data_IF_698558981593
#
_entry.id   IF_698558981593
#
_cell.length_a   1.000
_cell.length_b   1.000
_cell.length_c   1.000
_cell.angle_alpha   90.00
_cell.angle_beta   90.00
_cell.angle_gamma   90.00
#
_symmetry.space_group_name_H-M   'P 1'
#
loop_
_entity.id
_entity.type
_entity.pdbx_description
1 polymer ?
#
# COMPACT_ATOMS: atom_id res chain seq x y z
N UNK A 1 28.53 42.19 -38.10
CA UNK A 1 29.84 41.86 -37.20
C UNK A 1 30.49 41.89 -36.00
N UNK A 2 30.45 41.66 -35.22
CA UNK A 2 31.00 42.02 -33.47
C UNK A 2 30.09 42.42 -32.89
N UNK A 3 28.69 41.76 -31.88
CA UNK A 3 28.54 41.61 -30.99
C UNK A 3 28.05 40.44 -29.67
N UNK A 4 29.02 39.77 -29.84
CA UNK A 4 28.88 38.31 -29.02
C UNK A 4 30.23 37.83 -28.29
N UNK A 5 31.03 38.75 -28.04
CA UNK A 5 32.29 38.38 -27.17
C UNK A 5 32.38 39.01 -25.75
N UNK A 6 31.32 39.46 -24.95
CA UNK A 6 31.42 39.67 -23.56
C UNK A 6 30.64 38.77 -22.40
N UNK A 7 29.78 37.49 -22.83
CA UNK A 7 29.05 36.74 -21.73
C UNK A 7 30.45 35.37 -21.11
N UNK A 8 31.08 35.21 -22.09
CA UNK A 8 31.72 34.15 -21.12
C UNK A 8 32.47 34.07 -20.16
N UNK A 9 32.69 35.21 -19.48
CA UNK A 9 33.53 35.10 -18.28
C UNK A 9 32.90 34.83 -16.71
N UNK A 10 31.90 35.11 -17.28
CA UNK A 10 30.60 35.26 -16.03
C UNK A 10 30.56 33.65 -15.43
N UNK A 11 30.66 32.34 -16.82
CA UNK A 11 30.06 31.40 -16.04
C UNK A 11 31.33 30.53 -15.26
N UNK A 12 32.60 31.20 -15.77
CA UNK A 12 33.78 30.60 -14.97
C UNK A 12 33.67 30.89 -13.54
N UNK A 13 33.18 31.85 -13.41
CA UNK A 13 33.48 32.35 -11.22
C UNK A 13 31.99 31.32 -10.23
N UNK A 14 31.57 30.99 -11.38
CA UNK A 14 30.41 29.53 -10.43
C UNK A 14 31.00 28.32 -10.06
N UNK A 15 31.88 27.89 -10.49
CA UNK A 15 32.54 26.34 -10.61
C UNK A 15 33.79 26.64 -9.32
N UNK A 16 34.39 27.68 -9.37
CA UNK A 16 35.29 27.72 -8.52
C UNK A 16 34.97 27.63 -6.57
N UNK A 17 33.55 27.99 -6.39
CA UNK A 17 33.16 27.71 -4.84
C UNK A 17 32.86 26.21 -4.56
N UNK A 18 32.66 25.69 -5.10
CA UNK A 18 32.74 24.04 -5.40
C UNK A 18 34.00 23.41 -4.09
N UNK A 19 35.01 23.75 -4.37
CA UNK A 19 36.59 23.37 -3.85
C UNK A 19 37.16 23.83 -2.24
N UNK A 20 36.83 23.74 -1.04
CA UNK A 20 37.55 23.36 -0.01
C UNK A 20 36.53 23.93 1.44
N UNK A 21 35.60 23.00 1.58
CA UNK A 21 34.88 22.89 2.36
C UNK A 21 35.44 22.19 3.84
N UNK A 22 36.28 22.28 3.77
CA UNK A 22 37.46 21.38 5.32
C UNK A 22 36.16 21.94 6.43
N UNK A 23 36.74 20.90 7.51
CA UNK A 23 35.65 20.45 8.83
C UNK A 23 35.85 21.57 9.29
N UNK A 24 36.87 22.60 9.26
CA UNK A 24 36.93 24.04 10.11
C UNK A 24 35.60 24.55 9.75
N UNK A 25 35.88 25.11 8.24
CA UNK A 25 34.67 26.10 7.22
C UNK A 25 33.52 25.82 7.84
N UNK A 26 32.71 24.24 7.59
CA UNK A 26 31.50 23.74 8.07
C UNK A 26 31.48 23.65 9.23
N UNK A 27 32.11 23.43 10.14
CA UNK A 27 31.93 23.90 11.49
C UNK A 27 31.93 25.19 12.26
N UNK A 28 32.91 26.21 11.57
CA UNK A 28 32.41 27.79 11.85
C UNK A 28 31.12 28.23 11.13
N UNK A 29 30.83 27.46 9.83
CA UNK A 29 29.51 27.85 9.29
C UNK A 29 28.34 27.29 10.03
N UNK A 30 28.46 26.10 11.23
CA UNK A 30 27.23 25.69 12.09
C UNK A 30 26.51 24.45 11.41
N UNK A 31 27.33 23.99 10.52
CA UNK A 31 26.78 23.10 9.49
C UNK A 31 27.57 21.71 9.94
N UNK A 32 26.74 21.02 11.54
CA UNK A 32 28.20 20.42 12.19
C UNK A 32 27.49 18.43 11.24
N UNK A 33 25.93 18.57 10.72
CA UNK A 33 26.11 17.32 10.09
C UNK A 33 26.98 17.12 9.15
N UNK A 34 27.11 18.36 8.13
CA UNK A 34 28.32 18.20 7.16
C UNK A 34 29.11 17.67 7.79
N UNK A 35 29.99 18.39 8.92
CA UNK A 35 31.23 18.23 8.91
C UNK A 35 31.32 16.57 9.59
N UNK A 36 30.12 15.83 10.18
CA UNK A 36 30.33 14.59 10.66
C UNK A 36 30.01 13.86 8.91
N UNK A 37 29.38 14.12 8.32
CA UNK A 37 29.45 13.38 7.05
C UNK A 37 30.47 13.14 6.30
N UNK A 38 31.37 14.27 6.32
CA UNK A 38 33.03 14.74 5.76
C UNK A 38 33.80 13.40 6.66
N UNK A 39 34.00 14.19 7.69
CA UNK A 39 34.94 13.31 8.61
C UNK A 39 35.02 11.65 8.68
N UNK A 40 33.66 11.15 9.04
CA UNK A 40 33.66 10.17 9.84
C UNK A 40 33.68 8.92 8.85
N UNK A 41 33.67 9.01 7.71
CA UNK A 41 34.37 8.16 6.67
C UNK A 41 35.54 8.04 6.52
N UNK A 42 36.58 8.97 6.93
CA UNK A 42 37.56 8.88 6.46
C UNK A 42 38.30 8.12 7.81
N UNK A 43 37.80 8.56 8.90
CA UNK A 43 38.52 7.86 10.39
C UNK A 43 38.18 6.52 10.23
N UNK A 44 36.78 6.13 9.61
CA UNK A 44 36.72 4.49 9.72
C UNK A 44 37.74 3.74 8.64
N UNK A 45 38.09 4.45 7.71
CA UNK A 45 39.57 4.35 7.08
C UNK A 45 40.62 4.08 7.60
N UNK A 46 40.68 4.69 8.56
CA UNK A 46 42.34 4.68 9.26
C UNK A 46 43.09 6.06 9.28
N UNK A 47 41.95 6.86 8.71
CA UNK A 47 42.83 7.96 8.41
C UNK A 47 42.17 8.98 9.58
N UNK A 48 43.22 9.17 10.16
CA UNK A 48 43.82 10.41 11.70
C UNK A 48 44.02 11.18 11.64
N UNK A 49 43.12 12.33 11.17
CA UNK A 49 43.77 13.89 11.24
C UNK A 49 42.83 14.59 12.32
N UNK A 50 44.03 14.78 13.48
CA UNK A 50 43.91 15.19 14.98
C UNK A 50 42.98 16.28 14.58
N UNK A 51 42.67 17.33 14.17
CA UNK A 51 42.21 18.44 13.81
C UNK A 51 40.87 18.26 13.06
N UNK A 52 40.35 17.67 12.61
CA UNK A 52 39.53 16.99 11.86
C UNK A 52 38.90 16.09 13.14
N UNK A 53 39.54 15.98 13.67
CA UNK A 53 38.39 14.60 14.73
C UNK A 53 38.47 15.61 15.70
N UNK A 54 38.42 16.93 16.09
CA UNK A 54 38.49 17.53 16.78
C UNK A 54 37.17 18.28 16.64
N UNK A 55 37.30 18.52 15.45
CA UNK A 55 35.88 19.69 14.75
C UNK A 55 34.91 18.42 14.65
N UNK A 56 34.67 17.28 14.37
CA UNK A 56 33.95 16.10 14.22
C UNK A 56 33.50 16.01 15.83
N UNK A 57 33.94 15.66 16.47
CA UNK A 57 34.09 15.99 18.18
C UNK A 57 32.75 16.72 18.74
N UNK A 58 33.63 17.73 18.18
CA UNK A 58 32.85 19.21 18.81
C UNK A 58 31.51 19.56 18.23
N UNK A 59 31.41 19.16 16.77
CA UNK A 59 29.83 18.73 15.65
C UNK A 59 29.09 17.97 16.23
N UNK A 60 29.79 16.71 16.98
CA UNK A 60 28.58 15.60 17.17
C UNK A 60 27.71 15.92 18.63
N UNK A 61 28.86 17.28 19.21
CA UNK A 61 28.12 16.92 20.56
C UNK A 61 27.23 18.43 20.26
N UNK A 62 27.90 19.26 19.68
CA UNK A 62 26.85 20.31 19.66
C UNK A 62 25.29 19.67 18.82
N UNK A 63 25.35 19.47 17.52
CA UNK A 63 24.20 18.43 16.89
C UNK A 63 23.58 18.10 17.54
N UNK A 64 23.75 16.97 18.54
CA UNK A 64 23.13 16.10 19.69
C UNK A 64 22.39 17.07 20.89
N UNK A 65 22.98 17.82 20.91
CA UNK A 65 22.57 18.79 22.26
C UNK A 65 21.69 19.70 21.84
N UNK A 66 21.43 20.56 20.10
CA UNK A 66 20.51 21.38 19.84
C UNK A 66 19.08 20.84 19.42
N UNK A 67 19.56 19.26 19.14
CA UNK A 67 18.21 18.71 18.90
C UNK A 67 17.56 18.23 20.28
N UNK A 68 18.22 17.74 20.97
CA UNK A 68 17.85 17.25 22.53
C UNK A 68 17.09 18.45 23.11
N UNK A 69 17.71 19.59 22.80
CA UNK A 69 16.69 21.18 23.85
C UNK A 69 15.70 21.43 22.61
N UNK A 70 15.69 21.18 22.10
CA UNK A 70 14.58 21.81 20.51
C UNK A 70 13.38 20.25 20.62
N UNK A 71 14.32 18.84 20.82
CA UNK A 71 12.81 17.87 21.17
C UNK A 71 12.41 18.25 22.69
N UNK A 72 12.69 18.53 23.42
CA UNK A 72 12.54 19.49 24.65
C UNK A 72 11.18 20.45 24.68
N UNK A 73 11.79 21.35 23.64
CA UNK A 73 10.68 22.75 23.08
C UNK A 73 9.36 21.86 22.75
N UNK A 74 9.81 21.35 21.94
CA UNK A 74 8.70 21.03 21.06
C UNK A 74 7.90 19.99 22.02
N UNK A 75 8.48 19.29 22.87
CA UNK A 75 7.61 18.15 23.60
C UNK A 75 6.72 19.34 24.05
N UNK A 76 7.30 20.41 24.70
CA UNK A 76 6.69 21.30 26.35
C UNK A 76 5.72 22.13 25.35
N UNK A 77 5.36 22.22 24.24
CA UNK A 77 4.14 23.08 23.52
C UNK A 77 2.84 22.17 23.36
N UNK A 78 3.05 20.54 24.09
CA UNK A 78 1.74 20.08 23.15
C UNK A 78 0.75 19.42 22.62
N UNK A 79 1.38 20.16 21.30
CA UNK A 79 0.72 20.20 20.04
C UNK A 79 1.10 19.02 19.39
N UNK A 80 0.03 18.14 18.53
CA UNK A 80 0.38 17.20 17.80
C UNK A 80 1.45 17.14 16.68
N UNK A 81 1.15 18.34 16.15
CA UNK A 81 1.60 18.34 15.01
C UNK A 81 3.46 18.99 15.22
N UNK A 82 4.08 18.73 16.08
CA UNK A 82 5.36 18.54 16.48
C UNK A 82 6.13 17.24 15.93
N UNK A 83 5.06 16.70 16.54
CA UNK A 83 5.86 15.37 16.38
C UNK A 83 6.30 14.60 15.10
N UNK A 84 6.32 14.68 14.03
CA UNK A 84 6.96 14.07 12.87
C UNK A 84 8.18 15.29 12.76
N UNK A 85 8.52 16.40 13.05
CA UNK A 85 9.97 17.05 13.39
C UNK A 85 10.67 16.30 14.74
N UNK A 86 10.15 16.20 15.94
CA UNK A 86 10.29 15.11 16.60
C UNK A 86 11.23 14.08 16.25
N UNK A 87 10.23 13.29 15.56
CA UNK A 87 10.47 11.66 15.21
C UNK A 87 11.93 11.89 14.13
N UNK A 88 11.96 13.13 13.01
CA UNK A 88 13.29 13.35 12.27
C UNK A 88 14.60 14.00 13.51
N UNK A 89 14.58 14.16 13.88
CA UNK A 89 15.49 14.89 15.32
C UNK A 89 15.49 13.77 15.50
N UNK A 90 15.04 12.41 16.66
CA UNK A 90 15.53 11.40 16.93
C UNK A 90 16.11 10.82 15.31
N UNK A 91 15.75 10.26 14.08
CA UNK A 91 16.35 10.05 13.21
C UNK A 91 17.39 10.62 13.20
N UNK A 92 17.95 11.88 13.20
CA UNK A 92 19.81 12.27 13.18
C UNK A 92 20.18 12.15 13.79
N UNK A 93 19.52 11.93 14.87
CA UNK A 93 20.64 11.42 16.13
C UNK A 93 21.41 10.04 15.90
N UNK A 94 20.39 9.69 15.72
CA UNK A 94 20.72 8.06 15.26
C UNK A 94 21.75 7.82 14.54
N UNK A 95 21.39 8.44 13.63
CA UNK A 95 22.17 8.97 12.06
C UNK A 95 23.53 9.20 12.48
N UNK A 96 23.83 9.95 13.53
CA UNK A 96 25.11 10.40 14.23
C UNK A 96 25.60 9.49 14.89
N UNK A 97 24.49 8.37 15.61
CA UNK A 97 25.69 7.53 16.35
C UNK A 97 25.96 6.40 15.40
N UNK A 98 25.26 5.99 14.14
CA UNK A 98 25.57 4.95 13.43
C UNK A 98 26.94 5.59 12.91
N UNK A 99 27.44 6.40 12.33
CA UNK A 99 28.33 7.05 11.73
C UNK A 99 29.07 7.12 12.54
N UNK A 100 29.39 6.39 13.94
CA UNK A 100 30.48 6.50 14.76
C UNK A 100 30.76 5.61 15.15
N UNK A 101 30.01 4.09 14.55
CA UNK A 101 29.99 2.92 15.00
C UNK A 101 31.18 2.20 14.56
N UNK A 102 31.73 2.44 13.40
CA UNK A 102 33.24 2.32 13.38
C UNK A 102 34.83 2.30 13.53
N UNK A 103 34.12 3.31 14.54
CA UNK A 103 35.54 4.07 15.10
C UNK A 103 36.29 3.75 16.43
N UNK A 104 37.88 3.35 16.51
CA UNK A 104 38.21 2.67 17.50
C UNK A 104 37.97 3.31 18.79
N UNK A 105 38.00 2.77 19.74
CA UNK A 105 37.57 2.62 20.61
C UNK A 105 38.54 3.69 21.44
N UNK A 106 39.69 4.08 21.01
CA UNK A 106 40.58 5.06 21.07
C UNK A 106 39.79 6.57 20.96
N UNK A 107 39.88 6.32 19.44
CA UNK A 107 38.93 7.69 18.86
C UNK A 107 38.00 7.85 19.65
N UNK A 108 36.90 6.77 20.06
CA UNK A 108 35.86 7.39 21.14
C UNK A 108 35.65 7.94 22.22
N UNK A 109 36.51 7.34 22.38
CA UNK A 109 37.83 7.70 24.53
C UNK A 109 37.50 9.43 24.34
N UNK A 110 38.37 9.90 23.42
CA UNK A 110 39.22 11.02 22.79
C UNK A 110 37.47 11.96 22.43
N UNK A 111 37.19 11.38 21.73
CA UNK A 111 35.85 12.21 21.90
C UNK A 111 34.84 12.64 22.67
N UNK A 112 35.06 11.62 24.37
CA UNK A 112 34.13 12.08 24.94
C UNK A 112 32.65 10.89 24.30
N UNK A 113 32.61 10.31 23.56
CA UNK A 113 31.85 9.56 22.69
C UNK A 113 30.91 8.63 23.88
N UNK A 114 29.61 9.28 23.91
CA UNK A 114 28.65 8.21 24.93
C UNK A 114 27.90 7.90 23.50
N UNK A 115 27.13 6.88 23.74
CA UNK A 115 26.35 5.75 22.68
C UNK A 115 24.74 6.28 23.48
N UNK A 116 24.38 7.24 22.59
CA UNK A 116 23.07 7.36 23.06
C UNK A 116 21.58 6.38 22.26
N UNK A 117 20.87 5.79 24.14
CA UNK A 117 19.77 5.11 23.54
C UNK A 117 18.77 6.00 23.16
N UNK A 118 18.30 5.70 21.99
CA UNK A 118 16.99 6.42 21.28
C UNK A 118 16.08 5.61 21.17
N UNK A 119 15.99 3.92 21.50
CA UNK A 119 15.03 2.99 21.15
C UNK A 119 13.57 3.12 21.55
N UNK A 120 13.67 3.80 22.57
CA UNK A 120 12.20 3.64 23.24
C UNK A 120 11.74 4.68 23.15
N UNK A 121 12.60 6.33 22.76
CA UNK A 121 11.88 7.44 22.45
C UNK A 121 11.89 8.01 21.01
N UNK A 122 12.93 6.77 20.33
CA UNK A 122 12.28 7.03 18.70
C UNK A 122 10.88 6.84 18.64
N UNK A 123 10.86 5.29 18.71
CA UNK A 123 9.38 4.59 18.45
C UNK A 123 8.14 5.51 18.94
N UNK A 124 8.17 5.86 19.76
CA UNK A 124 7.16 6.81 21.07
C UNK A 124 6.92 7.60 20.21
N UNK A 125 8.00 8.70 19.82
CA UNK A 125 7.99 9.75 18.16
C UNK A 125 7.12 9.14 16.95
N UNK A 126 7.88 8.15 16.40
CA UNK A 126 7.16 7.65 15.30
C UNK A 126 5.85 7.60 15.46
N UNK A 127 5.19 6.66 16.57
CA UNK A 127 3.96 5.92 16.35
C UNK A 127 2.94 7.39 16.14
N UNK A 128 3.37 8.62 17.44
CA UNK A 128 2.73 9.81 17.46
C UNK A 128 3.14 10.60 16.48
N UNK A 129 3.99 10.69 15.16
CA UNK A 129 3.84 11.19 14.34
C UNK A 129 3.11 10.60 12.91
N UNK A 130 3.47 9.04 12.83
CA UNK A 130 2.47 8.40 11.91
C UNK A 130 0.96 8.76 12.39
N UNK A 131 0.33 8.64 13.69
CA UNK A 131 -1.15 9.28 14.04
C UNK A 131 -1.29 10.53 14.00
N UNK A 132 -0.69 11.53 13.77
CA UNK A 132 -0.83 12.94 13.36
C UNK A 132 -1.08 13.06 11.56
N UNK A 133 0.03 12.31 11.54
CA UNK A 133 -0.13 12.71 10.05
C UNK A 133 -1.06 11.93 8.93
N UNK A 134 -1.74 10.67 9.73
CA UNK A 134 -2.30 9.85 9.56
C UNK A 134 -4.08 10.43 9.29
N UNK A 135 -4.10 11.14 10.71
CA UNK A 135 -5.88 11.80 10.74
C UNK A 135 -5.54 13.05 9.86
N UNK A 136 -4.33 14.27 10.08
CA UNK A 136 -4.35 15.50 9.21
C UNK A 136 -4.63 14.96 7.77
N UNK A 137 -3.66 14.09 6.87
CA UNK A 137 -4.13 13.58 6.03
C UNK A 137 -5.96 13.11 5.33
N UNK A 138 -6.21 12.31 5.87
CA UNK A 138 -7.47 11.71 6.61
C UNK A 138 -8.49 13.01 6.69
N UNK A 139 -8.76 14.10 7.70
CA UNK A 139 -9.08 15.62 7.48
C UNK A 139 -9.05 15.79 5.96
N UNK A 140 -7.88 15.85 5.74
CA UNK A 140 -7.90 17.02 4.40
C UNK A 140 -8.50 16.10 3.24
N UNK A 141 -8.71 14.88 2.95
CA UNK A 141 -9.30 14.10 2.26
C UNK A 141 -10.70 13.77 2.29
N UNK A 142 -11.17 14.50 3.50
CA UNK A 142 -12.81 14.17 3.68
C UNK A 142 -13.46 15.67 3.25
N UNK A 143 -12.81 16.04 2.84
CA UNK A 143 -13.35 17.94 2.03
C UNK A 143 -13.89 17.43 0.79
N UNK A 144 -13.18 16.14 0.33
CA UNK A 144 -13.79 16.25 -1.37
C UNK A 144 -12.86 17.34 -2.17
N UNK A 145 -12.18 18.06 -1.75
CA UNK A 145 -11.27 19.37 -2.59
C UNK A 145 -9.93 18.71 -3.49
N UNK A 146 -10.36 19.40 -4.56
CA UNK A 146 -9.14 18.56 -5.45
C UNK A 146 -7.73 19.76 -5.14
N UNK A 147 -7.91 21.00 -3.91
CA UNK A 147 -6.75 21.94 -3.32
C UNK A 147 -6.30 20.78 -1.85
N UNK A 148 -7.68 20.37 -1.33
CA UNK A 148 -7.10 19.95 -0.06
C UNK A 148 -6.48 18.15 -0.34
N UNK A 149 -6.71 17.74 -1.41
CA UNK A 149 -5.89 16.51 -1.96
C UNK A 149 -4.34 17.01 -1.92
N UNK A 150 -4.58 18.48 -3.31
CA UNK A 150 -2.74 18.60 -3.34
C UNK A 150 -2.32 18.40 -1.63
N UNK A 151 -2.23 19.28 -1.10
CA UNK A 151 -1.88 19.65 0.05
C UNK A 151 -2.29 18.48 1.08
N UNK A 152 -2.95 17.78 1.34
CA UNK A 152 -2.69 16.13 1.73
C UNK A 152 -1.27 15.57 1.44
N UNK A 153 -1.06 15.66 -0.10
CA UNK A 153 0.06 15.02 -0.46
C UNK A 153 1.30 14.90 0.48
N UNK A 154 1.68 16.33 0.91
CA UNK A 154 2.79 16.57 1.70
C UNK A 154 2.49 16.05 2.85
N UNK A 155 1.89 15.58 3.58
CA UNK A 155 1.57 15.10 5.16
C UNK A 155 1.61 13.71 4.38
N UNK A 156 1.14 12.71 3.68
CA UNK A 156 1.07 11.81 3.26
C UNK A 156 2.45 11.14 2.30
N UNK A 157 3.56 12.14 2.19
CA UNK A 157 4.77 12.02 1.74
C UNK A 157 5.63 12.08 2.99
N UNK A 158 5.42 12.56 4.18
CA UNK A 158 6.20 12.68 5.12
C UNK A 158 5.46 11.80 5.87
N UNK A 159 4.22 10.60 6.04
CA UNK A 159 3.68 9.39 6.35
C UNK A 159 4.88 8.52 5.66
N UNK A 160 4.97 8.04 4.65
CA UNK A 160 5.42 7.51 3.75
C UNK A 160 7.57 7.54 4.12
N UNK A 161 7.90 8.49 4.39
CA UNK A 161 8.99 9.15 5.32
C UNK A 161 9.19 8.13 6.27
N UNK A 162 8.27 8.55 7.53
CA UNK A 162 8.47 7.80 9.00
C UNK A 162 8.03 6.50 8.81
N UNK A 163 7.14 6.00 8.14
CA UNK A 163 7.00 4.17 7.54
C UNK A 163 6.03 3.81 6.20
N UNK A 164 7.12 3.24 5.91
CA UNK A 164 6.60 2.73 4.29
C UNK A 164 5.69 1.59 4.03
N UNK A 165 5.40 1.24 5.48
CA UNK A 165 4.93 0.09 5.61
C UNK A 165 3.46 0.46 6.55
N UNK A 166 3.19 1.47 6.80
CA UNK A 166 1.97 2.31 7.28
C UNK A 166 0.60 1.75 6.85
N UNK A 167 0.24 0.96 7.66
CA UNK A 167 -1.73 0.52 6.92
C UNK A 167 -2.18 0.83 5.79
N UNK A 168 -1.97 2.70 6.50
CA UNK A 168 -3.31 3.34 5.82
C UNK A 168 -2.79 4.34 4.49
N UNK A 169 -1.56 3.83 4.47
CA UNK A 169 -0.69 4.57 3.46
C UNK A 169 -0.77 5.09 2.01
N UNK A 170 -1.31 3.25 1.64
CA UNK A 170 -2.06 3.17 0.45
C UNK A 170 -3.44 3.66 0.38
N UNK A 171 -4.22 3.36 0.87
CA UNK A 171 -5.68 4.16 0.98
C UNK A 171 -5.67 5.16 1.23
N UNK A 172 -4.67 6.53 1.83
CA UNK A 172 -4.60 7.76 1.28
C UNK A 172 -4.20 8.46 0.26
N UNK A 173 -3.11 7.49 -0.32
CA UNK A 173 -2.68 7.86 -1.33
C UNK A 173 -3.63 7.37 -2.62
N UNK A 174 -4.26 6.24 -2.88
CA UNK A 174 -6.13 5.67 -3.46
C UNK A 174 -6.86 7.13 -3.66
N UNK A 175 -7.37 7.34 -2.35
CA UNK A 175 -8.29 8.71 -2.05
C UNK A 175 -7.51 10.03 -2.43
N UNK A 176 -6.33 10.42 -2.51
CA UNK A 176 -5.79 11.46 -3.13
C UNK A 176 -5.87 11.25 -4.69
N UNK A 177 -5.32 10.31 -4.76
CA UNK A 177 -5.13 10.21 -6.19
C UNK A 177 -6.79 10.48 -7.30
N UNK A 178 -7.60 9.66 -6.81
CA UNK A 178 -8.95 9.92 -6.96
C UNK A 178 -9.60 11.50 -6.96
N UNK A 179 -9.31 12.27 -5.94
CA UNK A 179 -9.29 13.80 -5.98
C UNK A 179 -8.87 14.32 -6.83
N UNK A 180 -7.57 14.37 -6.88
CA UNK A 180 -6.92 15.19 -8.11
C UNK A 180 -7.56 14.67 -9.64
N UNK A 181 -7.78 13.44 -10.16
CA UNK A 181 -7.94 13.10 -11.28
C UNK A 181 -9.46 13.66 -11.62
N UNK A 182 -9.43 13.76 -13.44
CA UNK A 182 -10.19 14.12 -13.60
C UNK A 182 -10.98 13.96 -14.41
N UNK A 183 -10.84 12.23 -14.88
CA UNK A 183 -11.39 10.77 -15.08
C UNK A 183 -10.15 9.91 -14.59
N UNK A 184 -11.42 8.89 -14.12
CA UNK A 184 -10.48 7.61 -13.52
C UNK A 184 -10.60 6.66 -14.84
N UNK A 185 -9.23 6.24 -14.91
CA UNK A 185 -9.41 4.98 -16.04
C UNK A 185 -8.51 3.73 -15.67
N UNK A 186 -9.36 2.38 -15.70
CA UNK A 186 -8.68 1.27 -15.68
C UNK A 186 -8.33 0.77 -16.43
N UNK A 187 -7.03 -0.17 -16.53
CA UNK A 187 -6.26 -1.08 -16.92
C UNK A 187 -6.53 -2.11 -16.64
N UNK A 188 -7.10 -3.46 -17.87
CA UNK A 188 -7.30 -4.86 -17.77
C UNK A 188 -6.42 -5.89 -19.06
N UNK A 189 -5.74 -6.87 -18.04
CA UNK A 189 -5.14 -7.44 -18.86
C UNK A 189 -5.74 -8.99 -17.98
N UNK A 190 -5.17 -10.16 -19.02
CA UNK A 190 -5.36 -11.56 -18.77
C UNK A 190 -4.23 -12.50 -19.55
N UNK A 191 -3.89 -13.54 -18.68
CA UNK A 191 -3.01 -14.46 -18.99
C UNK A 191 -4.11 -16.02 -19.56
N UNK A 192 -5.24 -15.40 -19.37
CA UNK A 192 -6.15 -16.44 -19.87
C UNK A 192 -7.21 -15.69 -20.67
N UNK A 193 -8.24 -16.70 -21.59
CA UNK A 193 -9.24 -16.29 -22.65
C UNK A 193 -10.27 -16.40 -21.54
N UNK A 194 -11.14 -15.11 -21.54
CA UNK A 194 -12.25 -15.04 -20.90
C UNK A 194 -13.32 -14.67 -21.44
N UNK A 195 -14.45 -14.72 -20.96
CA UNK A 195 -15.64 -15.26 -21.77
C UNK A 195 -15.87 -13.85 -22.16
N UNK A 196 -16.69 -13.09 -23.03
CA UNK A 196 -17.48 -11.82 -23.25
C UNK A 196 -17.83 -11.78 -22.22
N UNK A 197 -18.19 -10.31 -22.26
CA UNK A 197 -18.72 -9.56 -21.12
C UNK A 197 -17.84 -9.47 -19.62
N UNK A 198 -16.95 -10.37 -19.49
CA UNK A 198 -16.04 -10.57 -18.49
C UNK A 198 -15.54 -8.92 -18.03
N UNK A 199 -15.13 -8.17 -18.93
CA UNK A 199 -14.59 -7.05 -18.59
C UNK A 199 -15.24 -6.29 -17.72
N UNK A 200 -16.59 -6.13 -18.73
CA UNK A 200 -17.59 -5.29 -18.44
C UNK A 200 -17.95 -5.65 -17.51
N UNK A 201 -18.36 -7.02 -16.97
CA UNK A 201 -18.83 -6.94 -15.39
C UNK A 201 -17.86 -6.81 -14.20
N UNK A 202 -16.71 -6.81 -14.34
CA UNK A 202 -15.64 -6.40 -13.48
C UNK A 202 -15.52 -4.77 -13.79
N UNK A 203 -16.18 -4.17 -14.27
CA UNK A 203 -15.90 -2.33 -14.12
C UNK A 203 -17.41 -1.93 -14.49
N UNK A 204 -18.44 -2.48 -14.40
CA UNK A 204 -19.63 -1.92 -14.95
C UNK A 204 -20.31 -1.28 -13.31
N UNK A 205 -19.85 -0.78 -12.89
CA UNK A 205 -19.78 0.41 -11.73
C UNK A 205 -21.25 0.87 -11.60
N UNK A 206 -22.34 0.82 -10.61
CA UNK A 206 -23.24 1.88 -10.73
C UNK A 206 -23.10 3.09 -10.19
N UNK A 207 -23.76 4.32 -10.98
CA UNK A 207 -23.01 5.58 -10.33
C UNK A 207 -22.90 6.04 -9.07
N UNK A 208 -24.07 5.53 -7.88
CA UNK A 208 -23.43 6.01 -6.51
C UNK A 208 -22.45 5.49 -5.91
N UNK A 209 -21.97 4.34 -6.65
CA UNK A 209 -20.75 3.33 -6.29
C UNK A 209 -19.24 3.99 -6.10
N UNK A 210 -19.20 4.76 -7.07
CA UNK A 210 -17.99 6.27 -7.46
C UNK A 210 -18.13 7.27 -6.91
N UNK A 211 -17.11 7.35 -6.25
CA UNK A 211 -16.62 9.02 -5.35
C UNK A 211 -17.52 10.03 -5.90
N UNK A 212 -18.13 10.63 -5.31
CA UNK A 212 -18.76 11.84 -5.85
C UNK A 212 -17.31 12.94 -6.31
N UNK A 213 -18.21 13.18 -7.95
CA UNK A 213 -16.91 14.27 -8.59
C UNK A 213 -16.14 13.47 -9.91
N UNK A 214 -16.84 11.99 -9.82
CA UNK A 214 -16.42 11.63 -10.54
C UNK A 214 -17.14 11.39 -11.89
N UNK A 215 -16.87 12.02 -13.08
CA UNK A 215 -18.01 11.51 -14.22
C UNK A 215 -17.63 10.34 -14.76
N UNK A 216 -17.36 9.34 -14.61
CA UNK A 216 -17.60 7.91 -15.01
C UNK A 216 -15.63 6.98 -15.05
N UNK A 217 -15.74 6.20 -15.20
CA UNK A 217 -14.98 5.17 -15.18
C UNK A 217 -15.02 4.75 -16.74
N UNK A 218 -13.39 4.34 -17.72
CA UNK A 218 -12.98 4.38 -18.76
C UNK A 218 -12.01 3.05 -18.81
N UNK A 219 -12.73 2.40 -19.06
CA UNK A 219 -11.94 1.18 -19.11
C UNK A 219 -11.17 0.94 -20.63
N UNK A 220 -9.39 1.04 -20.55
CA UNK A 220 -8.43 0.89 -21.43
C UNK A 220 -7.94 -0.49 -21.74
N UNK A 221 -7.86 -0.74 -22.72
CA UNK A 221 -6.52 -1.55 -22.65
C UNK A 221 -5.29 -1.55 -22.59
N UNK A 222 -4.95 -0.30 -22.68
CA UNK A 222 -3.24 0.13 -22.72
C UNK A 222 -2.69 2.15 -21.71
N UNK A 223 -3.88 2.08 -20.55
CA UNK A 223 -3.92 3.43 -19.87
C UNK A 223 -2.48 4.01 -19.75
N UNK A 224 -2.19 5.47 -20.35
CA UNK A 224 -1.29 6.38 -20.13
C UNK A 224 -1.24 5.99 -18.25
N UNK A 225 -2.11 6.31 -18.12
CA UNK A 225 -2.26 6.91 -16.27
C UNK A 225 -3.35 6.48 -15.87
N UNK A 226 -3.22 4.83 -15.51
CA UNK A 226 -4.65 4.44 -14.91
C UNK A 226 -4.60 4.83 -13.03
N UNK A 227 -5.62 4.75 -12.92
CA UNK A 227 -6.16 4.77 -11.63
C UNK A 227 -5.34 3.74 -10.78
N UNK A 228 -6.13 2.32 -11.71
CA UNK A 228 -6.06 0.94 -11.11
C UNK A 228 -5.91 0.06 -12.60
N UNK A 229 -5.17 -1.47 -12.21
CA UNK A 229 -5.20 -2.30 -13.47
C UNK A 229 -5.19 -3.25 -12.34
N UNK A 230 -6.28 -3.77 -13.44
CA UNK A 230 -6.59 -5.23 -13.12
C UNK A 230 -6.00 -6.64 -13.93
N UNK A 231 -5.33 -7.06 -13.22
CA UNK A 231 -4.07 -8.43 -13.90
C UNK A 231 -5.09 -9.63 -13.33
N UNK A 232 -5.75 -10.75 -14.15
CA UNK A 232 -5.93 -11.96 -13.76
C UNK A 232 -4.80 -12.95 -14.50
N UNK A 233 -4.03 -13.86 -13.44
CA UNK A 233 -3.14 -14.38 -13.25
C UNK A 233 -3.52 -15.71 -13.28
N UNK A 234 -4.55 -15.72 -12.86
CA UNK A 234 -5.46 -17.58 -12.61
C UNK A 234 -6.56 -17.38 -12.88
N UNK A 235 -7.36 -18.69 -13.41
CA UNK A 235 -8.65 -19.11 -13.31
C UNK A 235 -9.07 -20.34 -13.17
N UNK A 236 -9.48 -21.09 -12.36
CA UNK A 236 -9.50 -22.26 -12.26
C UNK A 236 -11.01 -22.67 -12.26
N UNK A 237 -11.31 -23.48 -12.88
CA UNK A 237 -13.15 -23.76 -13.45
C UNK A 237 -12.78 -25.78 -13.05
N UNK A 238 -13.58 -26.00 -11.80
CA UNK A 238 -13.94 -27.41 -11.25
C UNK A 238 -14.43 -28.17 -12.79
N UNK A 239 -14.27 -29.33 -12.61
CA UNK A 239 -15.21 -30.07 -13.34
C UNK A 239 -16.76 -30.17 -12.61
N UNK A 240 -17.83 -30.32 -13.22
CA UNK A 240 -18.97 -30.36 -12.81
C UNK A 240 -19.01 -32.09 -11.68
N UNK A 241 -19.63 -32.00 -10.61
CA UNK A 241 -19.50 -33.21 -9.37
C UNK A 241 -20.71 -33.24 -9.27
N UNK A 242 -21.35 -35.06 -9.68
CA UNK A 242 -22.54 -35.37 -9.69
C UNK A 242 -22.49 -36.28 -8.72
N UNK A 243 -22.68 -35.94 -6.88
CA UNK A 243 -22.75 -37.16 -6.15
C UNK A 243 -24.17 -37.84 -6.34
N UNK A 244 -24.45 -39.54 -5.97
CA UNK A 244 -25.55 -39.86 -5.85
C UNK A 244 -25.43 -40.98 -4.64
N UNK A 245 -26.37 -40.75 -3.77
CA UNK A 245 -26.90 -41.83 -2.88
C UNK A 245 -28.03 -42.48 -2.71
N UNK A 246 -27.91 -43.24 -3.06
CA UNK A 246 -29.54 -44.63 -3.22
C UNK A 246 -29.71 -45.61 -2.12
N UNK A 247 -30.52 -45.45 -1.11
CA UNK A 247 -31.17 -46.56 -0.35
C UNK A 247 -33.01 -46.93 -0.63
N UNK A 248 -33.01 -47.52 0.50
CA UNK A 248 -34.37 -48.17 0.27
C UNK A 248 -35.44 -47.97 1.63
N UNK A 249 -36.36 -47.24 1.36
CA UNK A 249 -37.57 -47.34 2.32
C UNK A 249 -38.48 -48.60 2.64
N UNK A 250 -38.77 -48.55 3.38
CA UNK A 250 -40.36 -49.55 3.56
C UNK A 250 -41.17 -48.93 4.28
N UNK A 251 -42.39 -49.21 4.00
CA UNK A 251 -43.23 -49.13 5.04
C UNK A 251 -44.62 -49.56 4.86
N UNK A 252 -45.67 -50.29 5.39
CA UNK A 252 -46.78 -50.85 4.43
C UNK A 252 -46.86 -51.98 3.46
N UNK A 253 -45.87 -52.53 4.03
CA UNK A 253 -45.42 -53.45 3.05
C UNK A 253 -44.79 -53.11 1.53
N UNK A 254 -45.14 -51.68 1.15
CA UNK A 254 -44.51 -50.77 0.11
C UNK A 254 -43.04 -50.25 0.09
N UNK A 255 -42.29 -50.72 -1.20
CA UNK A 255 -40.97 -50.41 -1.15
C UNK A 255 -40.66 -48.78 -2.02
N UNK A 256 -39.96 -48.27 -1.67
CA UNK A 256 -39.77 -46.98 -2.45
C UNK A 256 -37.61 -47.00 -2.63
N UNK A 257 -37.10 -46.51 -3.75
CA UNK A 257 -35.95 -46.60 -4.17
C UNK A 257 -35.71 -44.68 -3.88
N UNK A 258 -35.06 -44.35 -3.17
CA UNK A 258 -34.37 -43.20 -2.60
C UNK A 258 -33.39 -42.99 -3.45
N UNK A 259 -33.08 -41.73 -4.03
CA UNK A 259 -31.83 -41.17 -4.78
C UNK A 259 -31.53 -39.87 -3.95
N UNK A 260 -30.61 -39.78 -3.18
CA UNK A 260 -30.10 -38.22 -2.88
C UNK A 260 -28.57 -37.69 -4.22
N UNK A 261 -29.19 -36.90 -4.50
CA UNK A 261 -28.63 -36.53 -5.47
C UNK A 261 -27.56 -35.02 -5.18
N UNK A 262 -26.57 -34.78 -5.27
CA UNK A 262 -25.57 -33.21 -4.79
C UNK A 262 -24.66 -33.25 -5.91
N UNK A 263 -25.17 -31.70 -6.62
CA UNK A 263 -24.23 -30.95 -7.91
C UNK A 263 -23.64 -30.59 -7.34
N UNK A 264 -22.47 -30.16 -7.80
CA UNK A 264 -21.14 -29.56 -7.51
C UNK A 264 -20.10 -28.79 -8.14
N UNK A 265 -20.53 -27.59 -8.60
CA UNK A 265 -19.41 -27.10 -9.02
C UNK A 265 -18.54 -25.51 -9.06
N UNK A 266 -17.42 -25.25 -9.25
CA UNK A 266 -16.73 -24.03 -8.55
C UNK A 266 -15.94 -22.97 -9.60
N UNK A 267 -15.75 -21.79 -9.64
CA UNK A 267 -14.96 -20.99 -10.28
C UNK A 267 -14.23 -20.31 -9.01
N UNK A 268 -12.73 -20.54 -9.62
CA UNK A 268 -12.13 -19.60 -8.67
C UNK A 268 -11.17 -18.19 -9.85
N UNK A 269 -10.92 -17.46 -9.33
CA UNK A 269 -10.30 -16.18 -10.33
C UNK A 269 -9.50 -15.30 -9.48
N UNK A 270 -8.17 -15.50 -10.03
CA UNK A 270 -7.43 -14.75 -8.77
C UNK A 270 -6.39 -13.83 -9.63
N UNK A 271 -5.75 -12.73 -8.85
CA UNK A 271 -4.11 -12.06 -9.93
C UNK A 271 -4.22 -11.21 -8.42
N UNK A 272 -4.02 -9.37 -9.10
CA UNK A 272 -3.70 -8.44 -8.13
C UNK A 272 -4.57 -7.57 -8.90
N UNK A 273 -4.74 -6.40 -8.10
CA UNK A 273 -5.02 -5.02 -8.80
C UNK A 273 -3.65 -4.06 -8.14
N UNK A 274 -3.43 -3.58 -8.92
CA UNK A 274 -2.19 -2.65 -9.30
C UNK A 274 -2.51 -1.05 -8.95
N UNK A 275 -2.19 -0.16 -8.38
CA UNK A 275 -2.57 0.88 -8.07
C UNK A 275 -1.84 2.21 -8.41
N UNK A 276 -2.32 3.31 -8.97
CA UNK A 276 -1.41 4.32 -9.40
C UNK A 276 -1.20 5.92 -9.35
N UNK A 277 -0.43 6.75 -9.20
CA UNK A 277 -0.64 7.72 -9.05
C UNK A 277 -1.12 8.43 -10.15
N UNK A 278 -1.34 9.76 -9.92
CA UNK A 278 -1.11 10.94 -11.21
C UNK A 278 -0.30 11.45 -12.24
N UNK A 279 0.84 10.35 -11.82
CA UNK A 279 2.30 10.43 -12.67
C UNK A 279 2.79 8.96 -13.55
N UNK A 280 1.35 8.29 -13.38
CA UNK A 280 1.75 6.72 -13.22
C UNK A 280 2.57 5.57 -13.24
N UNK A 281 3.23 6.40 -11.52
CA UNK A 281 4.05 5.33 -11.06
C UNK A 281 3.06 4.48 -9.89
N UNK A 282 3.37 2.88 -10.06
CA UNK A 282 2.84 2.08 -8.82
C UNK A 282 2.98 2.93 -7.66
N UNK A 283 2.05 3.07 -7.11
CA UNK A 283 2.04 3.00 -5.71
C UNK A 283 1.55 1.78 -4.98
N UNK A 284 0.82 1.16 -5.29
CA UNK A 284 0.50 -0.31 -4.35
C UNK A 284 0.16 -1.69 -5.21
N UNK A 285 -0.13 -2.87 -4.70
CA UNK A 285 -0.32 -3.84 -5.45
C UNK A 285 -1.29 -4.68 -4.01
N UNK A 286 -2.59 -5.21 -4.29
CA UNK A 286 -3.49 -6.27 -3.79
C UNK A 286 -3.67 -7.12 -4.53
N UNK A 287 -3.15 -8.00 -3.65
CA UNK A 287 -4.18 -9.23 -4.12
C UNK A 287 -5.70 -9.52 -4.15
N UNK A 288 -6.37 -10.46 -5.15
CA UNK A 288 -7.71 -10.79 -4.85
C UNK A 288 -7.86 -12.49 -4.91
N UNK A 289 -8.78 -12.80 -4.47
CA UNK A 289 -9.22 -13.94 -5.15
C UNK A 289 -10.66 -13.84 -4.67
N UNK A 290 -11.34 -14.50 -6.16
CA UNK A 290 -13.01 -14.26 -6.17
C UNK A 290 -13.18 -16.15 -6.34
N UNK A 291 -14.66 -15.99 -6.22
CA UNK A 291 -14.94 -17.33 -6.52
C UNK A 291 -16.37 -17.27 -6.48
N UNK A 292 -16.93 -18.46 -7.42
CA UNK A 292 -18.13 -18.19 -8.04
C UNK A 292 -18.63 -19.77 -7.29
N UNK A 293 -19.35 -20.29 -6.80
CA UNK A 293 -19.98 -21.86 -6.37
C UNK A 293 -21.63 -22.06 -6.77
N UNK A 294 -21.99 -22.93 -7.10
CA UNK A 294 -23.57 -23.83 -7.67
C UNK A 294 -23.12 -25.02 -6.09
N UNK A 295 -23.90 -25.09 -5.46
CA UNK A 295 -24.80 -26.51 -4.77
C UNK A 295 -25.99 -26.54 -5.23
N UNK A 296 -26.15 -27.73 -5.73
CA UNK A 296 -27.83 -28.03 -5.99
C UNK A 296 -27.72 -29.24 -5.44
N UNK A 297 -28.54 -29.72 -4.16
CA UNK A 297 -29.29 -31.17 -3.82
C UNK A 297 -30.64 -31.40 -3.89
N UNK A 298 -31.12 -32.27 -4.74
CA UNK A 298 -31.70 -32.91 -4.32
C UNK A 298 -32.14 -34.34 -4.62
N UNK A 299 -33.91 -34.54 -3.98
CA UNK A 299 -33.75 -36.06 -4.05
C UNK A 299 -35.13 -36.29 -4.86
N UNK A 300 -34.92 -37.53 -5.57
CA UNK A 300 -35.54 -38.45 -6.42
C UNK A 300 -36.02 -39.60 -5.55
N UNK A 301 -37.38 -40.36 -6.29
CA UNK A 301 -37.51 -41.45 -5.58
C UNK A 301 -38.91 -42.65 -6.82
N UNK A 302 -37.95 -43.61 -6.84
CA UNK A 302 -38.21 -44.76 -8.21
C UNK A 302 -39.36 -45.98 -7.16
N UNK A 303 -40.71 -46.24 -7.23
CA UNK A 303 -41.83 -46.66 -6.48
C UNK A 303 -42.86 -46.16 -6.09
N UNK A 304 -43.24 -46.49 -4.75
CA UNK A 304 -44.47 -46.23 -4.09
C UNK A 304 -44.04 -44.54 -3.06
N UNK A 305 -44.37 -43.70 -3.61
CA UNK A 305 -44.38 -42.51 -2.63
C UNK A 305 -44.82 -42.75 -1.20
N UNK A 306 -45.71 -43.36 -1.24
CA UNK A 306 -46.08 -43.80 0.25
C UNK A 306 -45.56 -44.71 1.45
N UNK A 307 -44.41 -45.58 1.43
CA UNK A 307 -43.24 -45.88 1.62
C UNK A 307 -42.14 -44.84 2.06
N UNK A 308 -42.06 -43.36 1.56
CA UNK A 308 -41.21 -42.74 2.03
C UNK A 308 -41.26 -41.91 3.41
N UNK A 309 -40.21 -41.79 4.48
CA UNK A 309 -40.58 -41.36 5.42
C UNK A 309 -40.73 -39.38 5.28
N UNK A 310 -41.31 -39.17 6.52
CA UNK A 310 -41.26 -38.02 6.28
C UNK A 310 -40.38 -36.83 6.29
N UNK A 311 -38.88 -37.67 6.30
CA UNK A 311 -38.28 -36.71 6.16
C UNK A 311 -38.11 -36.83 4.68
N UNK A 312 -38.34 -38.05 3.74
CA UNK A 312 -37.62 -38.07 2.59
C UNK A 312 -38.60 -36.83 1.71
N UNK A 313 -39.94 -37.25 2.65
CA UNK A 313 -40.79 -36.40 1.60
C UNK A 313 -40.79 -35.10 1.71
N UNK A 314 -39.98 -34.36 2.65
CA UNK A 314 -39.26 -33.02 3.07
C UNK A 314 -38.80 -32.62 1.92
N UNK A 315 -37.53 -33.66 1.36
CA UNK A 315 -36.56 -33.68 0.93
C UNK A 315 -37.05 -33.85 -0.60
N UNK A 316 -37.87 -34.35 -1.35
CA UNK A 316 -38.92 -33.88 -2.79
C UNK A 316 -38.92 -33.17 -3.04
N UNK A 317 -39.48 -31.70 -1.89
CA UNK A 317 -39.51 -30.84 -2.45
C UNK A 317 -38.62 -29.77 -3.35
N UNK A 318 -37.41 -30.22 -3.03
CA UNK A 318 -36.20 -29.70 -3.51
C UNK A 318 -36.25 -29.83 -5.08
N UNK A 319 -36.07 -29.84 -6.14
CA UNK A 319 -36.08 -29.50 -7.62
C UNK A 319 -34.50 -29.67 -8.52
N UNK A 320 -33.98 -30.75 -9.36
CA UNK A 320 -32.67 -30.70 -10.09
C UNK A 320 -32.68 -29.15 -10.90
N UNK A 321 -31.61 -28.19 -10.74
CA UNK A 321 -31.74 -26.99 -11.63
C UNK A 321 -30.40 -27.45 -12.07
N UNK A 322 -30.20 -27.05 -13.71
CA UNK A 322 -29.33 -27.08 -14.56
C UNK A 322 -27.62 -26.36 -13.87
N UNK A 323 -27.28 -26.85 -13.94
CA UNK A 323 -25.75 -26.85 -13.65
C UNK A 323 -25.38 -25.44 -14.56
N UNK A 324 -25.01 -24.68 -13.89
CA UNK A 324 -24.53 -23.20 -14.71
C UNK A 324 -23.19 -23.24 -15.91
N UNK A 325 -22.94 -22.79 -16.61
CA UNK A 325 -21.83 -22.65 -17.73
C UNK A 325 -20.99 -22.19 -16.92
N UNK A 326 -19.47 -23.05 -17.53
CA UNK A 326 -18.22 -22.13 -16.95
C UNK A 326 -18.23 -20.74 -17.16
N UNK A 327 -19.11 -20.40 -18.14
CA UNK A 327 -19.36 -18.59 -18.80
C UNK A 327 -20.16 -17.77 -17.85
N UNK A 328 -20.95 -18.18 -17.24
CA UNK A 328 -22.02 -18.29 -16.72
C UNK A 328 -21.83 -17.45 -15.40
N UNK A 329 -20.47 -18.42 -14.87
CA UNK A 329 -19.90 -18.70 -13.44
C UNK A 329 -18.46 -17.75 -13.43
N UNK A 330 -18.12 -17.93 -14.54
CA UNK A 330 -17.01 -16.49 -14.63
C UNK A 330 -17.68 -15.12 -14.90
N UNK A 331 -18.68 -14.82 -15.34
CA UNK A 331 -19.19 -13.24 -15.36
C UNK A 331 -19.55 -13.15 -13.99
N UNK A 332 -20.22 -14.15 -13.28
CA UNK A 332 -20.28 -14.08 -11.59
C UNK A 332 -19.07 -14.03 -10.42
N UNK A 333 -18.20 -14.47 -11.23
CA UNK A 333 -17.04 -14.29 -9.83
C UNK A 333 -16.50 -12.71 -10.50
N UNK A 334 -16.70 -12.31 -11.98
CA UNK A 334 -16.49 -11.43 -12.19
C UNK A 334 -17.03 -9.95 -11.57
N UNK A 335 -18.08 -9.99 -11.01
CA UNK A 335 -19.19 -9.14 -10.57
C UNK A 335 -18.67 -9.45 -9.04
N UNK A 336 -17.88 -10.15 -8.32
CA UNK A 336 -17.53 -10.41 -7.20
C UNK A 336 -16.29 -9.62 -7.20
N UNK A 337 -15.60 -9.73 -8.72
CA UNK A 337 -14.25 -8.71 -8.39
C UNK A 337 -14.69 -7.01 -8.13
N UNK A 338 -15.98 -6.60 -9.49
CA UNK A 338 -16.89 -5.54 -9.04
C UNK A 338 -17.01 -4.66 -7.71
N UNK A 339 -17.41 -5.59 -6.76
CA UNK A 339 -17.78 -5.68 -5.66
C UNK A 339 -16.86 -5.13 -4.68
N UNK A 340 -15.60 -5.98 -4.65
CA UNK A 340 -14.30 -5.97 -4.06
C UNK A 340 -13.32 -4.54 -4.56
N UNK A 341 -13.07 -4.05 -6.23
CA UNK A 341 -12.81 -2.99 -6.63
C UNK A 341 -14.13 -1.83 -5.50
N UNK A 342 -14.97 -1.65 -6.19
CA UNK A 342 -15.91 -0.54 -5.60
C UNK A 342 -16.11 -0.32 -4.12
N UNK A 343 -15.61 -1.39 -3.25
CA UNK A 343 -15.70 -1.57 -1.94
C UNK A 343 -14.11 -1.07 -1.84
N UNK A 344 -12.89 -0.90 -2.29
CA UNK A 344 -11.88 -0.47 -2.65
C UNK A 344 -12.27 1.38 -2.67
N UNK A 345 -12.87 1.59 -3.73
CA UNK A 345 -12.65 3.32 -4.34
C UNK A 345 -13.74 3.39 -3.32
N UNK A 346 -14.01 3.24 -2.16
CA UNK A 346 -15.00 3.69 -0.93
C UNK A 346 -14.83 4.12 0.18
N UNK A 347 -12.90 3.52 0.23
CA UNK A 347 -12.32 3.46 1.58
C UNK A 347 -11.42 4.95 1.52
#
# INVERSE_FOLDING_TARGET
>A
MMKYLRLIPLLLLGTMLAACNTAKRLYEAQQYDQVIQRVAPEVCKGKLNAKDINYLAASYHKANQADHERIQALKATGQPDVWPEIYQRYCSMKGRNEALKCFPNKVKKGMNYVKLDLGDDMMAARNKAEGYLVAKSGQMLSSGSKSDAEEAGKYIEQLRHTNRENAQLLDLQKKRTLYLAERVEFGFSSDYTLPEGFVDAVFGFDAGELPAGIDGVHVMKNPKHPFASVVVKNVAVSPTRLDEVSFKENSGGKTVEVSDHSQNKSVAVSGFVNYFDTDGKRIGTVPFEVKSAFKNDYTTIKGDREACSAETLNRLDTKPVPVPTDESMLIDAAKKLNDLIATELRK
#
